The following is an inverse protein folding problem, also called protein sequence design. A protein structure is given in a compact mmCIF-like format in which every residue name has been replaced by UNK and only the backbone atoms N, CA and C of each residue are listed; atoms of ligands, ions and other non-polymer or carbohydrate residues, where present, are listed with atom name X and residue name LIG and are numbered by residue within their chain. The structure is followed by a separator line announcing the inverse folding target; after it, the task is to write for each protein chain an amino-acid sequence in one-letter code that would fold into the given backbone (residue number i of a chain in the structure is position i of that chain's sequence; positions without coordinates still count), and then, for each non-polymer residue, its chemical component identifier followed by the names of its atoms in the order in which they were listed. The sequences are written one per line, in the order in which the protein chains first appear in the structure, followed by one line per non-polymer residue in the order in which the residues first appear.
data_IF_401279693695
#
_entry.id   IF_401279693695
#
_cell.length_a   1.000
_cell.length_b   1.000
_cell.length_c   1.000
_cell.angle_alpha   90.00
_cell.angle_beta   90.00
_cell.angle_gamma   90.00
#
_symmetry.space_group_name_H-M   'P 1'
#
loop_
_entity.id
_entity.type
_entity.pdbx_description
1 polymer ?
#
# COMPACT_ATOMS: atom_id res chain seq x y z
N UNK A 1 -28.18 3.09 4.16
CA UNK A 1 -26.81 3.43 4.17
C UNK A 1 -25.71 2.36 4.35
N UNK A 2 -24.94 2.40 3.31
CA UNK A 2 -23.45 1.50 3.07
C UNK A 2 -22.60 1.53 4.39
N UNK A 3 -23.00 0.25 4.47
CA UNK A 3 -22.19 -0.30 5.45
C UNK A 3 -20.99 -0.14 5.51
N UNK A 4 -20.00 1.14 6.66
CA UNK A 4 -18.82 1.34 6.43
C UNK A 4 -17.88 0.10 7.52
N UNK A 5 -17.02 -0.65 6.90
CA UNK A 5 -16.00 -2.14 7.32
C UNK A 5 -14.81 -1.58 7.87
N UNK A 6 -14.68 -1.49 8.52
CA UNK A 6 -12.84 -0.82 8.84
C UNK A 6 -12.36 -2.15 9.48
N UNK A 7 -11.06 -2.34 8.91
CA UNK A 7 -10.12 -3.59 9.56
C UNK A 7 -8.80 -3.11 10.65
N UNK A 8 -9.06 -3.27 11.90
CA UNK A 8 -8.06 -3.24 12.74
C UNK A 8 -7.06 -4.80 12.50
N UNK A 9 -5.94 -5.26 12.62
CA UNK A 9 -5.25 -6.14 12.35
C UNK A 9 -4.03 -6.32 13.44
N UNK A 10 -3.62 -7.07 14.15
CA UNK A 10 -1.98 -6.91 14.91
C UNK A 10 -1.44 -7.45 14.10
N UNK A 11 -0.14 -6.65 13.18
CA UNK A 11 1.25 -7.42 12.64
C UNK A 11 2.55 -7.00 13.06
N UNK A 12 3.25 -7.64 13.05
CA UNK A 12 4.58 -7.52 12.72
C UNK A 12 5.06 -7.24 11.19
N UNK A 13 6.61 -6.42 11.14
CA UNK A 13 6.91 -6.51 9.74
C UNK A 13 6.89 -7.52 8.92
N UNK A 14 7.56 -8.66 9.82
CA UNK A 14 7.21 -9.93 8.94
C UNK A 14 5.75 -10.86 8.22
N UNK A 15 5.09 -10.19 8.90
CA UNK A 15 3.12 -10.62 8.76
C UNK A 15 2.83 -10.27 7.41
N UNK A 16 3.52 -8.91 7.25
CA UNK A 16 2.41 -7.78 6.23
C UNK A 16 2.04 -8.48 4.94
N UNK A 17 2.25 -9.28 4.62
CA UNK A 17 1.76 -10.55 3.36
C UNK A 17 0.91 -10.50 4.12
N UNK A 18 0.21 -11.35 5.13
CA UNK A 18 -1.33 -12.02 5.28
C UNK A 18 -2.13 -10.89 5.85
N UNK A 19 -1.52 -9.86 6.32
CA UNK A 19 -2.39 -8.86 6.48
C UNK A 19 -2.99 -8.04 4.99
N UNK A 20 -2.03 -7.75 4.25
CA UNK A 20 -2.02 -7.31 3.12
C UNK A 20 -3.54 -8.31 2.52
N UNK A 21 -3.18 -9.47 2.33
CA UNK A 21 -3.97 -10.43 1.65
C UNK A 21 -5.31 -10.37 2.42
N UNK A 22 -5.60 -10.26 3.67
CA UNK A 22 -6.61 -9.75 4.42
C UNK A 22 -7.42 -8.39 4.23
N UNK A 23 -6.52 -7.50 3.95
CA UNK A 23 -6.91 -5.99 3.78
C UNK A 23 -8.05 -6.48 2.10
N UNK A 24 -7.18 -7.13 1.09
CA UNK A 24 -7.91 -7.25 -0.54
C UNK A 24 -9.46 -8.06 -0.41
N UNK A 25 -9.07 -9.15 0.56
CA UNK A 25 -10.16 -9.69 0.84
C UNK A 25 -11.27 -9.20 1.11
N UNK A 26 -11.45 -8.29 2.31
CA UNK A 26 -12.18 -7.53 2.95
C UNK A 26 -12.47 -5.86 2.33
N UNK A 27 -11.74 -5.74 1.09
CA UNK A 27 -11.85 -4.54 0.51
C UNK A 27 -11.07 -5.32 -0.86
N UNK A 28 -11.94 -5.67 -2.01
CA UNK A 28 -11.66 -6.05 -3.22
C UNK A 28 -11.67 -4.59 -4.07
N UNK A 29 -10.47 -4.13 -4.41
CA UNK A 29 -10.32 -3.54 -5.58
C UNK A 29 -11.00 -3.80 -6.81
N UNK A 30 -11.08 -2.95 -7.61
CA UNK A 30 -11.40 -3.12 -9.28
C UNK A 30 -10.23 -2.61 -9.54
N UNK A 31 -9.50 -3.29 -10.25
CA UNK A 31 -8.05 -3.14 -10.69
C UNK A 31 -7.93 -3.46 -12.18
N UNK A 32 -8.49 -4.45 -12.01
CA UNK A 32 -8.09 -5.57 -13.86
C UNK A 32 -8.45 -4.44 -14.57
N UNK A 33 -7.22 -4.29 -15.38
CA UNK A 33 -7.18 -3.50 -16.87
C UNK A 33 -6.61 -2.01 -16.37
N UNK A 34 -6.83 -1.47 -15.27
CA UNK A 34 -7.04 -0.09 -14.72
C UNK A 34 -5.07 0.29 -14.56
N UNK A 35 -5.20 1.62 -14.29
CA UNK A 35 -4.02 1.74 -13.82
C UNK A 35 -4.26 2.55 -12.91
N UNK A 36 -3.09 2.03 -11.71
CA UNK A 36 -3.16 1.91 -10.35
C UNK A 36 -2.01 2.58 -9.70
N UNK A 37 -2.86 4.06 -9.28
CA UNK A 37 -1.90 4.70 -8.13
C UNK A 37 -1.59 3.79 -7.21
N UNK A 38 -0.53 3.65 -6.72
CA UNK A 38 -0.11 3.47 -4.99
C UNK A 38 -0.02 4.24 -4.29
N UNK A 39 -0.17 5.39 -3.49
CA UNK A 39 0.36 6.55 -2.84
C UNK A 39 0.52 6.00 -1.32
N UNK A 40 2.12 5.83 -0.81
CA UNK A 40 3.10 5.80 0.24
C UNK A 40 2.73 6.89 0.43
N UNK A 41 2.76 6.58 1.86
CA UNK A 41 3.00 7.72 2.98
C UNK A 41 4.67 8.06 3.04
N UNK A 42 4.95 8.95 2.13
CA UNK A 42 6.44 9.37 2.43
C UNK A 42 7.18 10.79 2.56
N UNK A 43 6.31 11.12 3.92
CA UNK A 43 6.96 12.64 4.26
C UNK A 43 7.75 13.33 4.36
N UNK A 44 9.26 12.39 4.77
CA UNK A 44 10.75 12.98 4.56
C UNK A 44 11.52 11.68 4.57
N UNK A 45 12.40 11.50 4.07
CA UNK A 45 13.60 10.83 3.75
C UNK A 45 13.73 10.34 5.42
N UNK A 46 13.62 9.35 5.65
CA UNK A 46 13.58 8.68 7.02
C UNK A 46 14.00 7.02 6.86
N UNK A 47 14.50 6.77 7.99
CA UNK A 47 14.61 4.87 7.67
C UNK A 47 12.80 4.22 8.02
N UNK A 48 12.83 2.97 7.41
CA UNK A 48 11.83 2.41 7.87
C UNK A 48 10.91 2.03 9.37
N UNK A 49 12.04 2.17 10.62
CA UNK A 49 12.03 2.16 11.71
C UNK A 49 11.33 3.35 12.60
N UNK A 50 11.67 4.17 11.81
CA UNK A 50 11.02 5.90 12.71
C UNK A 50 9.47 5.67 12.20
N UNK A 51 9.04 5.42 11.69
CA UNK A 51 7.48 4.83 11.63
C UNK A 51 6.75 6.28 11.08
N UNK A 52 8.00 7.26 9.92
CA UNK A 52 7.46 8.26 9.32
C UNK A 52 7.23 7.91 7.80
N UNK A 53 7.13 7.03 7.01
CA UNK A 53 7.08 6.70 5.90
C UNK A 53 6.35 5.18 5.46
N UNK A 54 5.84 4.54 5.13
CA UNK A 54 4.88 3.01 5.33
C UNK A 54 6.41 2.12 4.90
N UNK A 55 6.69 1.24 5.87
CA UNK A 55 7.64 0.24 5.66
C UNK A 55 7.98 -0.66 4.39
N UNK A 56 9.00 -0.70 3.63
CA UNK A 56 9.00 -0.83 2.37
C UNK A 56 8.84 -2.56 1.87
N UNK A 57 8.58 -2.96 3.00
CA UNK A 57 7.91 -4.16 3.23
C UNK A 57 6.41 -4.57 2.96
N UNK A 58 6.13 -3.22 3.64
CA UNK A 58 4.61 -3.42 3.13
C UNK A 58 4.26 -2.85 1.61
N UNK A 59 5.02 -2.17 1.25
CA UNK A 59 4.48 -1.63 -0.07
C UNK A 59 5.13 -2.51 -1.23
N UNK A 60 5.94 -3.21 -1.28
CA UNK A 60 6.20 -4.62 -1.45
C UNK A 60 5.39 -5.65 -1.60
N UNK A 61 4.53 -5.93 -0.32
CA UNK A 61 2.89 -6.52 -0.75
C UNK A 61 2.18 -6.43 -1.17
N UNK A 62 1.96 -4.92 -0.85
CA UNK A 62 0.90 -4.25 -2.00
C UNK A 62 0.94 -4.37 -3.16
N UNK A 63 2.18 -3.96 -3.98
CA UNK A 63 2.44 -4.08 -5.10
C UNK A 63 2.58 -5.47 -5.80
N UNK A 64 2.58 -6.41 -5.47
CA UNK A 64 2.89 -8.04 -5.35
C UNK A 64 1.53 -8.71 -5.39
N UNK A 65 0.48 -8.28 -4.57
CA UNK A 65 -1.20 -8.16 -4.20
C UNK A 65 -1.74 -7.93 -5.52
N UNK A 66 -1.46 -6.56 -6.00
CA UNK A 66 -1.98 -5.89 -7.26
C UNK A 66 -1.59 -6.42 -8.37
N UNK A 67 -0.29 -6.84 -8.78
CA UNK A 67 0.05 -7.43 -9.62
C UNK A 67 -0.48 -8.84 -10.11
N UNK A 68 -0.84 -9.47 -9.14
CA UNK A 68 -2.05 -10.85 -9.22
C UNK A 68 -3.37 -10.70 -9.76
N UNK A 69 -4.06 -9.12 -9.52
CA UNK A 69 -5.20 -8.72 -9.78
C UNK A 69 -5.18 -7.89 -11.39
N UNK A 70 -3.82 -8.46 -12.11
CA UNK A 70 -3.78 -7.87 -13.60
C UNK A 70 -4.34 -6.63 -13.66
N UNK A 71 -3.79 -5.66 -13.61
CA UNK A 71 -3.93 -4.11 -13.56
C UNK A 71 -3.10 -3.89 -15.35
N UNK A 72 -3.65 -2.81 -15.18
CA UNK A 72 -2.79 -2.63 -17.00
C UNK A 72 -1.60 -1.86 -16.81
N UNK A 73 -1.29 -1.15 -15.34
CA UNK A 73 -0.25 -0.35 -15.03
C UNK A 73 0.05 -0.31 -13.49
N UNK A 74 0.76 -0.32 -12.54
CA UNK A 74 0.72 0.49 -11.65
C UNK A 74 1.96 1.26 -11.38
N UNK A 75 1.58 2.54 -10.63
CA UNK A 75 2.33 3.88 -10.95
C UNK A 75 2.62 4.02 -9.37
N UNK A 76 3.72 4.39 -8.85
CA UNK A 76 4.28 4.50 -7.49
C UNK A 76 3.87 6.26 -7.56
N UNK A 77 2.73 6.90 -6.81
CA UNK A 77 2.69 7.98 -6.21
C UNK A 77 3.55 8.64 -4.83
N UNK A 78 4.08 9.57 -5.27
CA UNK A 78 4.93 10.68 -3.83
C UNK A 78 4.10 11.72 -4.07
N UNK A 79 3.96 12.24 -3.02
CA UNK A 79 4.01 13.58 -2.86
C UNK A 79 5.60 14.34 -3.20
N UNK A 80 5.87 15.41 -3.82
CA UNK A 80 7.07 16.13 -3.78
C UNK A 80 7.33 16.80 -2.62
N UNK A 81 8.17 16.00 -1.58
CA UNK A 81 8.94 16.04 -0.74
C UNK A 81 10.16 17.39 -1.78
N UNK A 82 10.08 18.44 -1.43
CA UNK A 82 10.42 19.56 -1.96
C UNK A 82 11.80 19.21 -2.31
N UNK A 83 12.74 19.15 -3.62
CA UNK A 83 13.85 19.49 -3.97
C UNK A 83 14.52 21.00 -3.36
N UNK A 84 15.52 20.95 -2.67
CA UNK A 84 16.51 21.84 -2.48
C UNK A 84 17.54 21.45 -1.48
N UNK A 85 18.36 21.63 -1.21
CA UNK A 85 19.31 20.67 -2.27
C UNK A 85 20.17 19.57 -1.61
#
# INVERSE_FOLDING_TARGET
MSEQLVMIHPAQYQEYKAAVEKAFELFPPEVKGKRVLVQPNVLRRSTPDEGILNHPALLRAVVEKLKEMAPAAIVMGGTPLGGAP
#
